data_IF_499890298687
#
_entry.id   IF_499890298687
#
_cell.length_a   1.000
_cell.length_b   1.000
_cell.length_c   1.000
_cell.angle_alpha   90.00
_cell.angle_beta   90.00
_cell.angle_gamma   90.00
#
_symmetry.space_group_name_H-M   'P 1'
#
loop_
_entity.id
_entity.type
_entity.pdbx_description
1 polymer ?
#
# COMPACT_ATOMS: atom_id res chain seq x y z
N UNK A 1 -5.77 -11.19 16.30
CA UNK A 1 -4.32 -10.81 16.23
C UNK A 1 -4.34 -9.48 16.74
N UNK A 2 -4.68 -9.66 18.31
CA UNK A 2 -4.42 -8.06 18.68
C UNK A 2 -2.90 -7.82 18.91
N UNK A 3 -2.55 -6.13 18.94
CA UNK A 3 -1.25 -5.55 19.17
C UNK A 3 -0.88 -5.72 20.35
N UNK A 4 -0.56 -6.66 20.91
CA UNK A 4 -0.15 -6.55 22.40
C UNK A 4 0.94 -5.44 23.11
N UNK A 5 1.96 -4.23 22.26
CA UNK A 5 2.69 -4.05 22.64
C UNK A 5 2.86 -2.92 21.12
N UNK A 6 3.95 -1.68 21.47
CA UNK A 6 3.86 -0.96 20.04
C UNK A 6 5.30 -0.44 20.95
N UNK A 7 6.53 -0.77 20.23
CA UNK A 7 7.84 -0.46 20.65
C UNK A 7 8.42 0.92 19.91
N UNK A 8 8.68 1.81 20.08
CA UNK A 8 9.39 2.73 19.78
C UNK A 8 11.03 3.02 19.47
N UNK A 9 11.65 1.86 18.92
CA UNK A 9 13.16 1.01 18.63
C UNK A 9 13.55 1.94 17.80
N UNK A 10 12.78 2.12 16.92
CA UNK A 10 13.65 2.52 15.56
C UNK A 10 13.36 3.84 14.96
N UNK A 11 14.80 4.10 14.86
CA UNK A 11 14.96 5.78 13.70
C UNK A 11 14.69 5.97 12.19
N UNK A 12 13.53 7.28 12.61
CA UNK A 12 13.06 7.26 11.27
C UNK A 12 14.13 7.53 9.93
N UNK A 13 15.10 8.43 10.81
CA UNK A 13 16.41 8.56 9.62
C UNK A 13 16.99 7.53 8.90
N UNK A 14 17.46 6.71 9.58
CA UNK A 14 18.11 5.39 9.46
C UNK A 14 16.70 4.66 8.33
N UNK A 15 15.62 4.60 8.42
CA UNK A 15 14.62 4.38 8.03
C UNK A 15 14.21 4.82 6.18
N UNK A 16 14.64 6.42 6.75
CA UNK A 16 14.53 6.79 5.39
C UNK A 16 15.56 6.77 4.22
N UNK A 17 16.85 6.55 5.15
CA UNK A 17 18.13 6.17 4.00
C UNK A 17 18.09 5.00 3.78
N UNK A 18 17.47 3.87 4.47
CA UNK A 18 17.15 2.25 3.84
C UNK A 18 16.25 2.53 2.64
N UNK A 19 14.92 2.99 2.75
CA UNK A 19 13.96 3.45 2.14
C UNK A 19 14.59 3.66 0.25
N UNK A 20 15.79 4.85 0.47
CA UNK A 20 16.31 5.28 -0.50
C UNK A 20 16.83 4.26 -1.38
N UNK A 21 17.21 2.85 -1.08
CA UNK A 21 17.99 1.84 -1.52
C UNK A 21 17.53 1.76 -2.98
N UNK A 22 17.91 1.16 -3.67
CA UNK A 22 17.59 1.10 -4.70
C UNK A 22 16.79 -0.90 -4.95
N UNK A 23 17.45 -1.46 -4.22
CA UNK A 23 17.13 -2.49 -4.13
C UNK A 23 16.15 -3.13 -2.78
N UNK A 24 15.72 -1.71 -2.48
CA UNK A 24 14.18 -1.62 -1.23
C UNK A 24 12.78 -2.03 -1.78
N UNK A 25 11.90 -2.99 -1.54
CA UNK A 25 11.03 -2.75 -1.68
C UNK A 25 9.84 -2.52 -0.87
N UNK A 26 9.07 -1.65 -0.84
CA UNK A 26 7.59 -1.60 0.04
C UNK A 26 6.68 -2.72 0.13
N UNK A 27 6.72 -3.38 1.89
CA UNK A 27 5.19 -3.99 2.33
C UNK A 27 5.12 -3.60 3.65
N UNK A 28 3.96 -3.66 3.79
CA UNK A 28 3.07 -3.32 5.37
C UNK A 28 3.48 -4.14 6.26
N UNK A 29 3.64 -5.36 6.14
CA UNK A 29 4.21 -6.28 7.06
C UNK A 29 2.94 -6.73 8.33
N UNK A 30 2.00 -6.38 7.61
CA UNK A 30 -0.04 -6.56 7.91
C UNK A 30 -0.44 -7.82 7.16
N UNK A 31 -1.18 -8.43 8.27
CA UNK A 31 -2.27 -9.25 8.01
C UNK A 31 -3.43 -8.74 6.91
N UNK A 32 -4.21 -9.43 6.48
CA UNK A 32 -5.53 -8.82 6.21
C UNK A 32 -6.65 -8.27 7.27
N UNK A 33 -6.94 -7.32 6.96
CA UNK A 33 -7.97 -6.37 8.44
C UNK A 33 -8.51 -5.75 7.45
N UNK A 34 -9.41 -5.28 8.32
CA UNK A 34 -10.61 -4.48 8.24
C UNK A 34 -11.06 -3.68 9.46
N UNK A 35 -12.09 -2.51 8.72
CA UNK A 35 -11.88 -1.16 9.87
C UNK A 35 -13.46 -2.11 11.17
N UNK A 36 -14.25 -3.10 10.57
CA UNK A 36 -14.98 -3.53 10.55
C UNK A 36 -15.10 -5.06 10.61
N UNK A 37 -16.18 -5.75 11.01
CA UNK A 37 -16.40 -7.26 11.52
C UNK A 37 -15.47 -8.35 11.87
N UNK A 38 -15.38 -9.28 11.83
CA UNK A 38 -13.85 -9.98 12.39
C UNK A 38 -12.73 -9.69 12.56
N UNK A 39 -12.39 -9.01 11.18
CA UNK A 39 -11.17 -8.34 10.53
C UNK A 39 -11.01 -7.29 11.22
N UNK A 40 -11.77 -6.77 11.84
CA UNK A 40 -12.01 -5.53 12.48
C UNK A 40 -11.38 -5.65 14.29
N UNK A 41 -11.40 -6.82 14.68
CA UNK A 41 -10.90 -6.85 15.77
C UNK A 41 -9.99 -6.33 16.78
N UNK A 42 -9.92 -5.78 17.40
CA UNK A 42 -8.58 -5.37 18.10
C UNK A 42 -7.73 -4.15 17.87
N UNK A 43 -6.74 -3.80 18.01
CA UNK A 43 -6.01 -2.60 17.41
C UNK A 43 -4.89 -2.81 16.86
N UNK A 44 -4.75 -2.75 15.54
CA UNK A 44 -3.49 -3.04 14.42
C UNK A 44 -2.66 -1.94 14.20
N UNK A 45 -1.36 -2.59 14.11
CA UNK A 45 -0.36 -1.02 13.54
C UNK A 45 -0.64 -0.46 12.93
N UNK A 46 -0.34 1.15 12.67
CA UNK A 46 -0.87 2.21 11.61
C UNK A 46 -0.86 1.48 10.28
N UNK A 47 0.85 0.69 10.16
CA UNK A 47 1.20 0.03 8.79
C UNK A 47 0.08 -0.53 7.83
N UNK A 48 -1.01 -1.18 8.55
CA UNK A 48 -1.94 -2.13 8.03
C UNK A 48 -2.71 -1.02 6.85
N UNK A 49 -3.10 0.00 7.17
CA UNK A 49 -3.67 1.26 6.19
C UNK A 49 -3.18 2.03 5.51
N UNK A 50 -1.99 2.32 6.21
CA UNK A 50 -1.28 3.56 6.17
C UNK A 50 0.21 3.50 5.30
N UNK A 51 0.35 1.71 5.09
CA UNK A 51 1.70 1.69 4.41
C UNK A 51 2.27 2.37 3.15
N UNK A 52 1.24 2.40 2.35
CA UNK A 52 1.22 2.61 0.87
C UNK A 52 1.07 4.61 0.24
N UNK A 53 0.20 4.79 0.87
CA UNK A 53 -0.44 6.01 1.09
C UNK A 53 0.79 7.19 1.81
N UNK A 54 1.50 6.46 2.52
CA UNK A 54 2.42 7.15 3.26
C UNK A 54 3.49 7.37 2.60
N UNK A 55 4.46 6.40 1.72
CA UNK A 55 5.14 6.21 0.93
C UNK A 55 4.68 7.42 0.18
N UNK A 56 3.82 7.50 -0.74
CA UNK A 56 3.12 8.03 -1.72
C UNK A 56 3.00 9.35 -0.95
N UNK A 57 2.40 10.21 0.09
CA UNK A 57 2.62 11.51 0.43
C UNK A 57 3.56 11.90 1.40
N UNK A 58 3.69 11.44 2.72
CA UNK A 58 4.87 11.65 3.37
C UNK A 58 6.24 11.78 2.80
N UNK A 59 6.42 10.44 1.97
CA UNK A 59 8.08 10.02 2.03
C UNK A 59 8.16 10.83 0.15
N UNK A 60 7.78 10.70 -0.66
CA UNK A 60 8.18 10.79 -2.24
C UNK A 60 7.30 12.53 -2.42
N UNK A 61 5.98 12.87 -1.89
CA UNK A 61 5.84 14.40 -2.30
C UNK A 61 6.06 15.30 -1.05
N UNK A 62 6.04 14.87 -0.31
CA UNK A 62 6.22 16.65 1.43
C UNK A 62 7.64 16.18 1.55
N UNK A 63 8.21 15.18 1.64
CA UNK A 63 9.74 15.07 1.80
C UNK A 63 10.44 15.03 0.63
N UNK A 64 10.35 14.57 -0.30
CA UNK A 64 10.85 14.62 -1.38
C UNK A 64 11.96 13.18 -1.00
N UNK A 65 11.46 12.31 -0.84
CA UNK A 65 13.17 11.26 -0.50
C UNK A 65 12.89 10.60 -2.10
N UNK A 66 12.24 10.46 -2.35
CA UNK A 66 12.46 9.76 -3.97
C UNK A 66 11.22 10.54 -5.14
N UNK A 67 11.53 10.52 -6.51
CA UNK A 67 10.44 10.82 -7.21
C UNK A 67 9.30 9.67 -7.15
N UNK A 68 8.20 10.28 -7.84
CA UNK A 68 6.53 9.51 -8.00
C UNK A 68 6.88 8.12 -8.62
N UNK A 69 7.83 8.14 -9.87
CA UNK A 69 8.04 6.66 -10.73
C UNK A 69 8.65 6.09 -9.66
N UNK A 70 10.02 6.40 -8.88
CA UNK A 70 10.79 5.60 -7.93
C UNK A 70 9.50 5.14 -7.08
N UNK A 71 8.98 5.80 -6.33
CA UNK A 71 8.20 5.58 -5.54
C UNK A 71 6.76 3.93 -5.90
N UNK A 72 6.55 4.41 -7.34
CA UNK A 72 5.48 3.31 -8.32
C UNK A 72 6.49 2.07 -8.55
N UNK A 73 7.47 2.40 -8.84
CA UNK A 73 8.42 0.69 -9.05
C UNK A 73 8.87 0.02 -8.14
N UNK A 74 8.81 0.63 -6.84
CA UNK A 74 9.00 -0.05 -5.40
C UNK A 74 7.92 -0.68 -4.85
N UNK A 75 6.79 -0.04 -5.53
CA UNK A 75 5.61 -0.77 -4.92
C UNK A 75 4.43 -1.63 -5.94
N UNK A 76 5.37 -1.96 -7.57
CA UNK A 76 4.42 -2.09 -8.57
C UNK A 76 5.57 -3.09 -9.06
N UNK A 77 6.47 -3.00 -10.20
CA UNK A 77 6.99 -4.09 -10.99
C UNK A 77 8.10 -4.53 -9.94
N UNK A 78 8.72 -3.65 -9.47
CA UNK A 78 9.95 -4.04 -8.76
C UNK A 78 10.01 -5.79 -7.95
N UNK A 79 8.69 -5.38 -7.24
CA UNK A 79 7.83 -6.67 -6.12
C UNK A 79 7.68 -7.72 -7.27
N UNK A 80 7.16 -7.27 -8.49
CA UNK A 80 6.65 -8.50 -9.40
C UNK A 80 7.91 -9.06 -10.00
N UNK A 81 8.85 -8.33 -10.35
CA UNK A 81 9.89 -8.92 -10.63
C UNK A 81 11.24 -9.92 -9.97
N UNK A 82 10.98 -9.76 -8.54
CA UNK A 82 11.58 -10.40 -7.04
C UNK A 82 11.01 -11.27 -6.87
N UNK A 83 9.82 -11.56 -7.31
CA UNK A 83 9.24 -12.84 -6.63
C UNK A 83 8.77 -13.81 -7.61
N UNK A 84 8.63 -13.11 -9.47
CA UNK A 84 8.39 -13.79 -10.54
C UNK A 84 6.83 -14.23 -10.89
N UNK A 85 6.36 -12.51 -10.60
CA UNK A 85 4.86 -12.75 -10.94
C UNK A 85 5.05 -12.00 -12.50
N UNK A 86 4.67 -13.13 -13.47
CA UNK A 86 4.73 -12.37 -14.83
C UNK A 86 3.13 -11.33 -15.12
N UNK A 87 3.37 -10.44 -15.93
CA UNK A 87 2.17 -9.74 -16.61
C UNK A 87 1.48 -8.84 -15.66
N UNK A 88 2.25 -8.50 -14.45
CA UNK A 88 1.47 -7.62 -13.70
C UNK A 88 2.83 -6.55 -13.38
N UNK A 89 2.33 -5.16 -12.75
CA UNK A 89 3.17 -4.49 -12.32
C UNK A 89 3.25 -3.49 -12.92
N UNK A 90 3.41 -3.35 -14.00
CA UNK A 90 3.51 -2.99 -15.38
C UNK A 90 2.08 -2.66 -15.99
N UNK A 91 1.94 -1.04 -16.17
CA UNK A 91 0.96 -0.63 -17.36
C UNK A 91 0.97 -1.15 -18.76
N UNK A 92 0.96 -2.23 -19.49
CA UNK A 92 1.58 -2.65 -21.15
C UNK A 92 0.07 -3.37 -21.41
N UNK A 93 -0.23 -3.22 -22.74
CA UNK A 93 -1.07 -3.92 -23.58
C UNK A 93 -0.66 -5.30 -23.26
N UNK A 94 -1.37 -6.54 -22.80
CA UNK A 94 -1.53 -7.83 -22.72
C UNK A 94 -1.50 -8.17 -21.09
N UNK A 95 -1.20 -7.21 -20.25
CA UNK A 95 -0.81 -7.57 -18.78
C UNK A 95 -2.19 -7.42 -18.22
N UNK A 96 -2.42 -7.90 -16.99
CA UNK A 96 -3.24 -7.94 -16.08
C UNK A 96 -4.26 -6.81 -15.86
N UNK A 97 -4.77 -5.89 -16.19
CA UNK A 97 -5.66 -4.93 -15.46
C UNK A 97 -5.96 -4.87 -13.82
N UNK A 98 -4.71 -4.64 -12.88
CA UNK A 98 -4.46 -4.43 -11.37
C UNK A 98 -3.94 -2.84 -12.08
N UNK A 99 -4.93 -2.01 -10.99
CA UNK A 99 -4.59 -0.34 -11.37
C UNK A 99 -4.90 0.15 -10.33
N UNK A 100 -4.76 1.15 -9.95
CA UNK A 100 -4.88 2.25 -8.84
C UNK A 100 -4.87 3.70 -9.58
N UNK A 101 -6.39 3.93 -9.35
CA UNK A 101 -6.40 5.50 -9.73
C UNK A 101 -6.14 6.35 -8.49
N UNK A 102 -5.22 7.42 -8.39
CA UNK A 102 -4.89 8.43 -7.26
C UNK A 102 -4.78 9.50 -7.63
N UNK A 103 -5.01 10.67 -6.58
CA UNK A 103 -4.97 12.02 -6.43
C UNK A 103 -3.46 12.08 -5.77
N UNK A 104 -2.52 12.38 -6.69
CA UNK A 104 -1.08 12.21 -5.86
C UNK A 104 -1.20 14.10 -5.22
N UNK A 105 -1.66 14.83 -4.77
CA UNK A 105 -1.75 15.59 -4.05
C UNK A 105 -2.57 15.98 -2.58
N UNK A 106 -3.44 14.68 -2.95
CA UNK A 106 -4.80 14.42 -1.85
C UNK A 106 -4.18 13.22 -0.71
N UNK A 107 -3.17 11.99 -1.78
CA UNK A 107 -3.09 11.05 -1.08
C UNK A 107 -1.84 11.24 0.39
N UNK A 108 -2.82 10.10 1.32
CA UNK A 108 -2.48 10.47 2.84
C UNK A 108 -2.80 9.09 3.93
N UNK A 109 -1.73 8.73 4.74
CA UNK A 109 -2.32 7.85 5.38
C UNK A 109 -2.85 8.76 6.46
N UNK A 110 -4.01 8.40 6.79
CA UNK A 110 -4.93 8.97 7.67
C UNK A 110 -4.46 8.08 8.98
N UNK A 111 -3.87 7.05 9.32
CA UNK A 111 -3.57 6.45 10.65
C UNK A 111 -2.20 6.69 11.47
N UNK A 112 -3.19 6.58 12.64
CA UNK A 112 -2.21 6.84 13.94
C UNK A 112 -1.81 5.81 15.19
N UNK A 113 -0.53 5.85 15.90
CA UNK A 113 -0.68 4.65 16.78
C UNK A 113 -2.23 4.88 17.73
N UNK A 114 -2.73 5.88 18.14
CA UNK A 114 -3.76 5.94 18.52
C UNK A 114 -5.12 6.26 17.91
N UNK A 115 -5.28 6.12 16.43
CA UNK A 115 -6.52 5.80 15.77
C UNK A 115 -5.74 5.01 14.38
N UNK A 116 -5.62 3.49 14.54
CA UNK A 116 -4.76 2.96 13.56
C UNK A 116 -6.08 2.44 12.37
N UNK A 117 -7.43 3.00 12.23
CA UNK A 117 -8.57 1.87 11.78
C UNK A 117 -8.73 3.03 10.66
N UNK A 118 -8.31 4.08 9.81
CA UNK A 118 -8.90 4.50 9.05
C UNK A 118 -8.63 4.21 7.76
N UNK A 119 -9.46 4.18 6.74
CA UNK A 119 -9.02 4.05 5.58
C UNK A 119 -8.14 5.35 4.77
N UNK A 120 -6.79 5.09 4.00
CA UNK A 120 -6.01 6.66 3.61
C UNK A 120 -6.94 7.06 2.56
N UNK A 121 -6.80 8.19 2.69
CA UNK A 121 -7.64 9.16 1.33
C UNK A 121 -6.74 9.83 0.23
N UNK A 122 -7.38 9.96 -1.11
CA UNK A 122 -7.11 10.22 -2.36
C UNK A 122 -6.66 9.20 -3.15
N UNK A 123 -6.92 7.61 -2.60
CA UNK A 123 -7.59 6.40 -3.43
C UNK A 123 -8.87 6.69 -4.23
N UNK A 124 -8.97 6.78 -5.48
CA UNK A 124 -10.15 6.70 -5.84
C UNK A 124 -10.54 5.65 -6.19
N UNK A 125 -9.68 4.49 -7.10
CA UNK A 125 -10.58 3.73 -7.98
C UNK A 125 -9.44 2.49 -7.77
N UNK A 126 -9.84 0.95 -6.99
CA UNK A 126 -8.68 0.04 -7.72
C UNK A 126 -9.22 -0.97 -8.17
N UNK A 127 -8.68 -1.12 -9.29
CA UNK A 127 -9.18 -2.31 -10.13
C UNK A 127 -7.83 -3.57 -9.85
N UNK A 128 -8.92 -4.27 -9.86
CA UNK A 128 -8.12 -6.15 -9.56
C UNK A 128 -8.49 -6.89 -11.24
N UNK A 129 -7.85 -7.27 -11.95
CA UNK A 129 -8.06 -8.21 -13.05
C UNK A 129 -9.01 -7.45 -13.62
N UNK A 130 -9.20 -6.11 -13.49
CA UNK A 130 -10.28 -5.36 -14.32
C UNK A 130 -11.61 -5.28 -14.34
N UNK A 131 -11.65 -5.64 -12.90
CA UNK A 131 -13.24 -5.32 -11.65
C UNK A 131 -12.82 -4.63 -10.79
N UNK A 132 -13.93 -3.13 -10.78
CA UNK A 132 -13.22 -2.54 -9.94
C UNK A 132 -13.74 -2.69 -8.47
N UNK A 133 -12.82 -3.07 -7.47
CA UNK A 133 -12.86 -3.18 -6.46
C UNK A 133 -13.47 -2.30 -4.95
N UNK A 134 -12.63 -1.19 -5.98
CA UNK A 134 -12.95 0.33 -4.63
C UNK A 134 -12.94 1.25 -5.94
N UNK A 135 -14.21 1.55 -5.27
CA UNK A 135 -14.91 3.23 -6.15
C UNK A 135 -15.18 4.13 -5.29
N UNK A 136 -14.93 5.15 -5.40
CA UNK A 136 -14.86 6.49 -4.57
C UNK A 136 -14.27 6.23 -3.21
N UNK A 137 -13.05 5.55 -2.86
CA UNK A 137 -12.51 5.44 -1.42
C UNK A 137 -13.63 4.19 -0.69
N UNK A 138 -14.56 3.81 -1.23
CA UNK A 138 -15.29 2.37 -0.90
C UNK A 138 -15.07 1.22 -1.51
N UNK A 139 -15.22 -0.06 -1.20
CA UNK A 139 -15.14 -1.17 -1.31
C UNK A 139 -16.15 -2.00 -2.01
N UNK A 140 -16.29 -1.99 -2.99
CA UNK A 140 -17.63 -2.51 -4.06
C UNK A 140 -17.98 -4.01 -3.56
N UNK A 141 -17.44 -4.51 -2.64
CA UNK A 141 -17.37 -6.14 -2.30
C UNK A 141 -17.33 -7.13 -3.74
N UNK A 142 -16.81 -6.73 -4.54
CA UNK A 142 -16.07 -7.52 -6.08
C UNK A 142 -15.01 -8.29 -5.48
N UNK A 143 -15.28 -9.16 -5.97
CA UNK A 143 -13.68 -9.92 -5.42
C UNK A 143 -12.84 -10.42 -6.86
N UNK A 144 -11.70 -9.38 -7.28
CA UNK A 144 -11.22 -9.60 -8.51
C UNK A 144 -10.27 -10.47 -8.51
N UNK A 145 -9.44 -10.99 -7.62
CA UNK A 145 -8.62 -11.47 -7.28
C UNK A 145 -8.40 -13.31 -7.47
N UNK A 146 -7.42 -13.78 -7.62
CA UNK A 146 -6.86 -15.03 -8.19
C UNK A 146 -5.37 -15.35 -7.79
N UNK A 147 -5.50 -16.63 -7.30
CA UNK A 147 -4.01 -16.93 -6.94
C UNK A 147 -3.24 -17.83 -8.01
N UNK A 148 -2.07 -16.70 -7.78
CA UNK A 148 -1.00 -16.57 -8.36
C UNK A 148 -0.25 -17.75 -8.30
N UNK A 149 0.41 -18.35 -9.44
CA UNK A 149 1.31 -19.54 -9.56
C UNK A 149 2.45 -19.28 -10.24
N UNK A 150 3.05 -20.06 -9.57
CA UNK A 150 4.76 -19.67 -9.78
C UNK A 150 5.11 -20.05 -11.18
#
# INVERSE_FOLDING_TARGET
MEVDAIYFSMNEDNMKKILKKDYVMIGSDSGARSIDGVLGLGLPHPRTFGTFPRVLGKYCRDEKLFDLPTAIYKMTSFPCKRIGIKDRGIIKEGYFADLVIFNPDAISDTTTYKSPKNYPKGIEYVIINGNITVKDGEHTRVKGGRILKR
#
